data_IF_116872266788
#
_entry.id   IF_116872266788
#
_cell.length_a   1.000
_cell.length_b   1.000
_cell.length_c   1.000
_cell.angle_alpha   90.00
_cell.angle_beta   90.00
_cell.angle_gamma   90.00
#
_symmetry.space_group_name_H-M   'P 1'
#
loop_
_entity.id
_entity.type
_entity.pdbx_description
1 polymer ?
#
# COMPACT_ATOMS: atom_id res chain seq x y z
N UNK A 1 -3.01 6.31 8.22
CA UNK A 1 -4.01 6.15 7.04
C UNK A 1 -5.13 7.17 7.28
N UNK A 2 -5.48 7.67 6.00
CA UNK A 2 -6.61 8.47 5.88
C UNK A 2 -7.74 8.26 5.04
N UNK A 3 -8.39 8.12 5.51
CA UNK A 3 -10.03 8.00 4.88
C UNK A 3 -10.85 8.93 4.69
N UNK A 4 -11.58 8.76 3.32
CA UNK A 4 -12.35 10.15 2.01
C UNK A 4 -14.00 9.24 2.10
N UNK A 5 -14.49 9.32 2.97
CA UNK A 5 -16.20 8.57 2.73
C UNK A 5 -16.65 9.52 1.75
N UNK A 6 -17.66 8.61 0.73
CA UNK A 6 -18.19 9.62 -0.27
C UNK A 6 -19.90 8.74 -0.01
N UNK A 7 -20.64 9.61 -0.52
CA UNK A 7 -22.16 9.10 -0.61
C UNK A 7 -23.00 8.97 0.65
N UNK A 8 -22.45 9.88 1.76
CA UNK A 8 -23.30 10.47 2.76
C UNK A 8 -22.68 8.76 4.00
N UNK A 9 -21.60 7.83 3.73
CA UNK A 9 -20.91 7.32 3.89
C UNK A 9 -20.05 8.25 5.64
N UNK A 10 -20.11 7.23 6.63
CA UNK A 10 -19.36 7.93 7.54
C UNK A 10 -17.88 7.22 7.19
N UNK A 11 -16.70 7.74 8.04
CA UNK A 11 -15.63 7.42 8.36
C UNK A 11 -15.45 5.99 8.77
N UNK A 12 -15.73 5.87 9.75
CA UNK A 12 -15.67 4.74 10.65
C UNK A 12 -16.52 3.47 10.09
N UNK A 13 -17.64 3.73 9.24
CA UNK A 13 -18.11 2.59 8.49
C UNK A 13 -17.68 2.65 7.29
N UNK A 14 -17.17 3.10 6.38
CA UNK A 14 -15.89 2.94 5.75
C UNK A 14 -15.02 2.19 5.79
N UNK A 15 -14.45 2.54 6.99
CA UNK A 15 -13.12 1.57 7.26
C UNK A 15 -13.56 0.75 8.18
N UNK A 16 -14.80 0.18 8.60
CA UNK A 16 -15.48 -1.16 8.87
C UNK A 16 -15.57 -2.13 8.16
N UNK A 17 -16.20 -1.29 6.53
CA UNK A 17 -17.01 -2.46 5.49
C UNK A 17 -15.32 -2.53 4.47
N UNK A 18 -14.53 -1.68 4.74
CA UNK A 18 -13.24 -2.10 4.25
C UNK A 18 -12.45 -3.00 5.33
N UNK A 19 -12.04 -3.01 6.67
CA UNK A 19 -11.15 -4.06 7.44
C UNK A 19 -12.30 -5.15 7.14
N UNK A 20 -13.67 -5.54 7.48
CA UNK A 20 -14.64 -6.61 7.03
C UNK A 20 -14.46 -7.09 5.41
N UNK A 21 -14.10 -6.60 4.31
CA UNK A 21 -14.15 -7.14 3.48
C UNK A 21 -12.79 -7.46 2.96
N UNK A 22 -11.59 -6.66 3.38
CA UNK A 22 -9.87 -7.40 3.56
C UNK A 22 -9.96 -8.48 4.74
N UNK A 23 -10.78 -8.82 5.80
CA UNK A 23 -10.85 -9.62 6.75
C UNK A 23 -10.08 -11.21 6.50
N UNK A 24 -10.12 -11.72 5.13
CA UNK A 24 -10.20 -13.00 4.88
C UNK A 24 -8.48 -12.55 3.63
N UNK A 25 -8.28 -11.69 3.48
CA UNK A 25 -7.20 -11.33 2.73
C UNK A 25 -5.67 -11.62 3.59
N UNK A 26 -4.63 -12.16 2.95
CA UNK A 26 -3.25 -12.35 3.84
C UNK A 26 -2.01 -10.82 3.16
N UNK A 27 -2.79 -10.31 2.46
CA UNK A 27 -2.55 -8.98 1.78
C UNK A 27 -2.07 -8.04 3.48
N UNK A 28 -1.05 -7.45 3.30
CA UNK A 28 -0.53 -6.58 4.42
C UNK A 28 -1.36 -5.12 4.66
N UNK A 29 -1.96 -4.83 3.90
CA UNK A 29 -2.92 -3.97 3.97
C UNK A 29 -4.37 -4.41 4.73
N UNK A 30 -4.78 -4.98 4.68
CA UNK A 30 -5.72 -6.29 5.53
C UNK A 30 -5.36 -5.77 7.19
N UNK A 31 -3.87 -5.60 7.59
CA UNK A 31 -3.69 -5.64 9.23
C UNK A 31 -3.77 -4.41 9.30
N UNK A 32 -3.33 -3.23 8.02
CA UNK A 32 -3.47 -1.87 8.83
C UNK A 32 -4.67 -1.44 9.00
N UNK A 33 -6.00 -2.04 7.82
CA UNK A 33 -7.27 -1.78 7.81
C UNK A 33 -7.58 -2.43 9.37
N UNK A 34 -7.69 -3.63 9.97
CA UNK A 34 -7.89 -3.89 11.54
C UNK A 34 -7.23 -3.03 12.45
N UNK A 35 -6.44 -3.09 12.43
CA UNK A 35 -5.56 -1.60 13.15
C UNK A 35 -6.46 -0.33 13.52
N UNK A 36 -6.51 -0.05 11.74
CA UNK A 36 -7.50 1.26 12.22
C UNK A 36 -8.64 1.39 12.67
N UNK A 37 -9.38 0.46 12.36
CA UNK A 37 -10.71 -0.04 12.29
C UNK A 37 -11.09 -0.35 14.25
N UNK A 38 -10.28 -1.21 14.80
CA UNK A 38 -9.68 -1.43 16.09
C UNK A 38 -10.86 -2.64 16.13
N UNK A 39 -11.78 -2.64 17.18
CA UNK A 39 -12.55 -4.27 17.49
C UNK A 39 -13.42 -4.25 15.92
N UNK A 40 -13.36 -5.63 15.44
CA UNK A 40 -14.14 -5.92 13.92
C UNK A 40 -14.53 -7.40 14.38
N UNK A 41 -16.00 -7.80 14.07
CA UNK A 41 -16.72 -9.10 14.36
C UNK A 41 -16.72 -9.73 12.88
N UNK A 42 -15.74 -10.16 12.40
CA UNK A 42 -15.03 -11.12 11.07
C UNK A 42 -16.37 -11.83 10.84
N UNK A 43 -17.25 -12.51 12.00
CA UNK A 43 -18.43 -13.22 11.16
C UNK A 43 -19.44 -12.60 10.53
N UNK A 44 -19.53 -11.24 10.24
CA UNK A 44 -20.26 -10.43 9.17
C UNK A 44 -19.31 -10.59 8.20
N UNK A 45 -18.15 -11.07 7.82
CA UNK A 45 -17.83 -11.17 6.21
C UNK A 45 -17.99 -13.07 5.74
N UNK A 46 -18.56 -13.15 4.94
CA UNK A 46 -18.24 -13.98 4.31
C UNK A 46 -18.55 -14.00 2.83
N UNK A 47 -17.92 -15.50 1.78
CA UNK A 47 -17.46 -15.46 0.79
C UNK A 47 -16.57 -14.72 -0.06
N UNK A 48 -15.60 -14.50 0.81
CA UNK A 48 -14.61 -13.35 0.83
C UNK A 48 -14.01 -14.35 -0.92
N UNK A 49 -14.04 -13.39 -1.87
CA UNK A 49 -13.00 -13.55 -2.90
C UNK A 49 -12.05 -13.09 -3.59
N UNK A 50 -11.01 -13.37 -3.14
CA UNK A 50 -9.53 -13.10 -3.71
C UNK A 50 -9.31 -12.50 -5.28
N UNK A 51 -9.82 -11.13 -6.18
CA UNK A 51 -9.42 -11.03 -7.36
C UNK A 51 -7.85 -10.83 -8.00
N UNK A 52 -6.93 -11.91 -8.43
CA UNK A 52 -5.87 -10.92 -8.58
C UNK A 52 -5.76 -9.79 -9.49
N UNK A 53 -4.67 -8.86 -8.79
CA UNK A 53 -4.32 -7.75 -9.59
C UNK A 53 -6.22 -6.41 -9.10
N UNK A 54 -7.07 -6.98 -8.76
CA UNK A 54 -8.08 -6.25 -8.56
C UNK A 54 -8.16 -5.84 -6.71
N UNK A 55 -8.25 -6.80 -6.30
CA UNK A 55 -9.12 -6.70 -4.81
C UNK A 55 -9.62 -7.99 -4.20
N UNK A 56 -10.56 -7.89 -3.10
CA UNK A 56 -11.71 -8.64 -2.52
C UNK A 56 -13.16 -8.36 -2.61
N UNK A 57 -13.92 -8.97 -3.18
CA UNK A 57 -15.16 -9.63 -2.85
C UNK A 57 -15.42 -9.73 -1.94
N UNK A 58 -16.63 -9.29 -1.23
CA UNK A 58 -17.00 -10.08 0.11
C UNK A 58 -18.53 -9.46 0.05
N UNK A 59 -19.09 -10.47 0.46
CA UNK A 59 -20.00 -10.74 1.39
C UNK A 59 -20.29 -9.92 3.39
N UNK A 60 -21.02 -8.81 3.37
CA UNK A 60 -21.24 -8.22 4.51
C UNK A 60 -22.65 -7.76 5.16
N UNK A 61 -22.85 -8.36 5.73
CA UNK A 61 -24.19 -8.09 6.24
C UNK A 61 -25.44 -8.58 5.29
N UNK A 62 -25.23 -9.27 4.15
CA UNK A 62 -25.75 -9.90 3.21
C UNK A 62 -25.77 -8.66 2.04
N UNK A 63 -24.59 -7.42 2.14
CA UNK A 63 -24.52 -6.92 0.98
C UNK A 63 -23.52 -7.50 0.24
N UNK A 64 -23.07 -6.87 -0.75
CA UNK A 64 -21.49 -7.10 -1.47
C UNK A 64 -20.55 -6.10 -1.46
N UNK A 65 -19.69 -6.14 -0.74
CA UNK A 65 -18.76 -5.28 -0.49
C UNK A 65 -17.16 -5.33 -1.49
N UNK A 66 -17.20 -4.69 -2.18
CA UNK A 66 -15.50 -4.62 -2.85
C UNK A 66 -14.76 -3.45 -2.40
N UNK A 67 -13.49 -4.60 -2.30
CA UNK A 67 -12.78 -3.52 -1.87
C UNK A 67 -11.53 -3.56 -2.76
N UNK A 68 -10.71 -2.68 -3.13
CA UNK A 68 -9.39 -2.81 -4.17
C UNK A 68 -9.13 -1.80 -5.04
N UNK A 69 -8.23 -1.73 -5.86
CA UNK A 69 -7.64 -1.27 -6.93
C UNK A 69 -8.94 -0.08 -7.80
N UNK A 70 -8.52 0.83 -8.56
CA UNK A 70 -9.40 1.98 -9.48
C UNK A 70 -10.06 0.58 -10.38
N UNK A 71 -9.13 -0.27 -10.77
CA UNK A 71 -9.35 -1.30 -12.02
C UNK A 71 -10.56 -2.24 -11.32
N UNK A 72 -10.61 -2.76 -10.50
CA UNK A 72 -11.94 -2.97 -9.35
C UNK A 72 -12.86 -2.26 -9.86
N UNK A 73 -13.12 -0.87 -10.02
CA UNK A 73 -14.25 -0.29 -9.72
C UNK A 73 -14.80 -0.08 -11.12
N UNK A 74 -13.84 0.03 -11.99
CA UNK A 74 -14.20 0.39 -13.70
C UNK A 74 -14.30 -1.13 -13.97
N UNK A 75 -13.93 -2.53 -13.65
CA UNK A 75 -14.67 -3.69 -14.48
C UNK A 75 -15.79 -3.87 -13.57
N UNK A 76 -16.37 -3.14 -12.28
CA UNK A 76 -17.55 -3.52 -12.05
C UNK A 76 -18.32 -2.21 -11.90
N UNK A 77 -18.13 -1.57 -13.06
CA UNK A 77 -19.12 -0.50 -13.57
C UNK A 77 -19.47 0.56 -12.21
N UNK A 78 -18.45 0.77 -11.46
CA UNK A 78 -18.68 1.59 -10.29
C UNK A 78 -17.74 3.03 -10.59
N UNK A 79 -19.00 3.91 -9.99
CA UNK A 79 -18.45 5.92 -10.47
C UNK A 79 -17.97 5.59 -8.84
N UNK A 80 -16.53 6.07 -9.13
CA UNK A 80 -15.81 6.67 -8.31
C UNK A 80 -14.94 7.81 -7.93
N UNK A 81 -14.61 8.24 -6.95
CA UNK A 81 -13.65 9.49 -6.90
C UNK A 81 -12.21 9.36 -6.85
N UNK A 82 -11.48 9.56 -7.83
CA UNK A 82 -10.03 9.44 -7.60
C UNK A 82 -9.20 9.69 -6.49
N UNK A 83 -8.45 8.95 -5.58
CA UNK A 83 -8.31 9.62 -5.00
C UNK A 83 -6.15 9.52 -5.13
N UNK A 84 -5.58 10.80 -5.43
CA UNK A 84 -4.46 11.77 -5.63
C UNK A 84 -3.60 10.97 -4.62
N UNK A 85 -3.81 10.51 -3.41
CA UNK A 85 -2.41 10.57 -2.36
C UNK A 85 -1.28 9.85 -2.34
N UNK A 86 -0.56 10.14 -1.68
CA UNK A 86 0.70 8.67 -1.97
C UNK A 86 0.60 8.09 -1.35
N UNK A 87 0.26 6.36 -1.69
CA UNK A 87 0.77 5.17 -0.97
C UNK A 87 -0.84 4.19 -1.57
N UNK A 88 -0.97 3.45 -1.03
CA UNK A 88 -2.15 2.64 -1.11
C UNK A 88 -3.45 2.84 -1.46
N UNK A 89 -3.85 3.00 -2.37
CA UNK A 89 -5.41 3.19 -2.13
C UNK A 89 -6.31 1.95 -2.32
N UNK A 90 -7.33 2.07 -1.74
CA UNK A 90 -8.47 1.22 -1.59
C UNK A 90 -9.81 1.87 -1.66
N UNK A 91 -10.22 1.61 -2.40
CA UNK A 91 -11.79 2.16 -3.04
C UNK A 91 -12.56 0.71 -2.25
N UNK A 92 -13.67 1.42 -1.72
CA UNK A 92 -14.30 0.60 -1.15
C UNK A 92 -15.98 0.74 -1.91
N UNK A 93 -17.04 -0.60 -2.04
CA UNK A 93 -17.75 0.11 -2.85
C UNK A 93 -18.96 -1.27 -2.00
N UNK A 94 -20.43 -0.50 -1.88
CA UNK A 94 -21.47 -1.88 -1.58
C UNK A 94 -22.36 -1.83 -2.25
N UNK A 95 -23.03 -2.44 -2.93
CA UNK A 95 -24.30 -3.04 -4.03
C UNK A 95 -24.12 -2.65 -4.88
N UNK A 96 -22.76 -2.19 -5.51
CA UNK A 96 -22.46 -1.50 -6.68
C UNK A 96 -22.28 0.18 -6.52
N UNK A 97 -22.77 0.19 -5.39
CA UNK A 97 -22.45 2.49 -4.91
C UNK A 97 -20.50 2.62 -4.62
N UNK A 98 -20.59 3.14 -4.85
CA UNK A 98 -19.26 3.33 -3.91
C UNK A 98 -19.14 3.99 -2.85
N UNK A 99 -19.02 4.06 -1.83
CA UNK A 99 -18.49 4.31 -0.39
C UNK A 99 -17.72 5.33 -0.01
N UNK A 100 -16.22 5.36 -0.86
CA UNK A 100 -15.01 6.18 -0.51
C UNK A 100 -14.36 5.26 -0.59
N UNK A 101 -13.04 6.16 -0.09
CA UNK A 101 -11.15 5.53 -0.60
C UNK A 101 -11.01 5.51 0.63
N UNK A 102 -9.72 4.65 1.42
CA UNK A 102 -8.54 4.28 2.47
C UNK A 102 -7.58 4.64 1.49
N UNK A 103 -6.82 5.39 2.24
CA UNK A 103 -5.52 5.78 1.66
C UNK A 103 -4.73 5.20 2.90
N UNK A 104 -3.50 4.25 2.82
CA UNK A 104 -2.89 3.72 3.65
C UNK A 104 -1.10 4.16 3.16
N UNK A 105 -0.80 4.95 3.62
CA UNK A 105 0.21 5.78 3.67
C UNK A 105 1.56 4.82 4.11
N UNK A 106 2.64 4.51 2.97
CA UNK A 106 3.40 4.22 2.85
C UNK A 106 4.52 4.69 4.40
N UNK A 107 4.08 4.04 5.41
CA UNK A 107 4.88 4.96 6.77
C UNK A 107 6.07 4.07 6.15
N UNK A 108 7.12 4.82 6.34
CA UNK A 108 8.74 4.45 6.64
C UNK A 108 8.91 4.48 8.30
N UNK A 109 8.90 3.13 8.71
CA UNK A 109 8.96 2.80 9.75
C UNK A 109 10.30 3.33 10.51
N UNK A 110 10.23 3.82 12.05
CA UNK A 110 11.21 4.92 12.75
C UNK A 110 12.56 4.09 12.65
N UNK A 111 12.16 2.63 12.87
CA UNK A 111 13.27 1.97 13.19
C UNK A 111 14.12 1.76 11.54
N UNK A 112 13.48 1.46 10.68
CA UNK A 112 14.67 1.98 9.48
C UNK A 112 15.34 3.33 9.08
N UNK A 113 14.41 4.49 9.38
CA UNK A 113 15.33 5.20 9.91
C UNK A 113 16.36 5.61 10.69
N UNK A 114 16.44 4.84 11.73
CA UNK A 114 17.54 4.54 12.80
C UNK A 114 18.47 3.54 12.32
N UNK A 115 17.98 2.73 11.77
CA UNK A 115 19.29 1.85 10.90
C UNK A 115 19.59 2.33 9.80
N UNK A 116 19.45 2.95 9.01
CA UNK A 116 19.93 3.98 7.66
C UNK A 116 20.55 4.83 8.06
N UNK A 117 20.69 5.42 9.40
CA UNK A 117 21.27 6.37 10.19
C UNK A 117 22.45 5.95 10.55
N UNK A 118 22.31 4.71 11.23
CA UNK A 118 23.83 3.79 11.79
C UNK A 118 24.40 3.60 10.74
N UNK A 119 24.39 3.14 9.47
CA UNK A 119 25.17 2.55 8.60
C UNK A 119 25.88 3.81 8.00
N UNK A 120 25.36 5.22 7.73
CA UNK A 120 25.92 6.34 6.82
C UNK A 120 26.64 6.84 7.90
N UNK A 121 26.69 6.49 9.71
CA UNK A 121 27.45 7.15 10.84
C UNK A 121 28.78 5.95 10.88
N UNK A 122 28.99 4.72 9.98
CA UNK A 122 29.80 3.96 9.93
C UNK A 122 30.42 4.36 8.08
N UNK A 123 30.30 5.13 7.85
CA UNK A 123 30.49 5.18 6.27
C UNK A 123 30.19 4.56 5.16
N UNK A 124 28.71 3.72 5.84
CA UNK A 124 28.39 2.81 4.50
C UNK A 124 27.47 3.63 3.52
N UNK A 125 27.62 3.59 2.40
CA UNK A 125 26.63 4.29 1.15
C UNK A 125 25.54 3.48 1.18
N UNK A 126 24.31 4.14 1.18
CA UNK A 126 23.03 3.70 0.90
C UNK A 126 22.60 3.99 0.15
N UNK A 127 21.97 3.05 -0.86
CA UNK A 127 20.93 2.99 -2.27
C UNK A 127 20.49 2.46 -2.42
N UNK A 128 18.63 3.10 -3.10
CA UNK A 128 17.43 2.03 -3.07
C UNK A 128 17.57 1.96 -4.90
N UNK A 129 16.99 0.83 -5.00
CA UNK A 129 16.61 0.48 -6.08
C UNK A 129 14.91 -0.12 -5.79
N UNK A 130 14.27 0.20 -7.15
CA UNK A 130 12.59 0.66 -6.83
C UNK A 130 12.40 0.50 -8.10
N UNK A 131 10.97 0.06 -8.18
CA UNK A 131 10.05 -0.42 -9.47
C UNK A 131 9.47 1.18 -9.31
N UNK A 132 8.84 1.52 -8.00
CA UNK A 132 8.15 2.53 -8.25
C UNK A 132 8.51 3.58 -8.89
N UNK A 133 7.74 4.66 -9.00
CA UNK A 133 7.56 5.94 -10.15
C UNK A 133 8.38 6.91 -8.83
N UNK A 134 9.23 7.59 -9.87
CA UNK A 134 10.53 8.38 -9.01
C UNK A 134 9.92 9.33 -8.12
N UNK A 135 8.74 10.06 -7.96
CA UNK A 135 7.92 10.71 -6.70
C UNK A 135 8.07 9.78 -6.05
N UNK A 136 7.70 8.88 -6.01
CA UNK A 136 7.61 7.92 -4.71
C UNK A 136 8.67 7.29 -4.16
N UNK A 137 9.58 7.11 -5.03
CA UNK A 137 10.87 6.92 -4.73
C UNK A 137 11.86 8.12 -3.69
N UNK A 138 11.65 9.75 -4.61
CA UNK A 138 12.28 10.38 -4.07
C UNK A 138 11.94 11.18 -2.75
N UNK A 139 10.10 10.81 -2.57
CA UNK A 139 10.10 11.34 -1.21
C UNK A 139 10.66 10.03 -0.27
N UNK A 140 10.50 8.91 -0.47
CA UNK A 140 11.02 7.45 0.49
C UNK A 140 12.70 7.84 0.71
N UNK A 141 13.34 8.22 -0.28
CA UNK A 141 14.71 8.34 -0.14
C UNK A 141 15.11 9.76 0.70
N UNK A 142 13.95 10.85 0.54
CA UNK A 142 14.26 11.93 1.45
C UNK A 142 14.15 11.45 3.08
N UNK A 143 13.12 10.64 3.19
CA UNK A 143 12.43 10.38 4.44
C UNK A 143 13.36 9.73 5.16
N UNK A 144 14.20 8.42 4.45
CA UNK A 144 15.35 7.79 5.26
C UNK A 144 16.74 8.12 5.11
N UNK A 145 16.51 9.54 4.32
CA UNK A 145 18.47 9.89 4.46
C UNK A 145 18.79 9.31 3.67
N UNK A 146 18.68 8.53 2.49
CA UNK A 146 19.63 7.60 1.43
C UNK A 146 20.55 8.54 0.67
N UNK A 147 21.70 8.15 0.42
CA UNK A 147 22.52 8.44 -0.23
C UNK A 147 22.14 8.60 -2.01
N UNK A 148 21.87 7.81 -2.10
CA UNK A 148 21.47 7.53 -3.69
C UNK A 148 19.87 6.66 -4.05
N UNK A 149 19.17 6.63 -5.14
CA UNK A 149 18.23 5.89 -5.25
C UNK A 149 17.98 5.57 -7.09
N UNK A 150 17.14 4.56 -7.21
CA UNK A 150 17.11 4.43 -8.99
C UNK A 150 15.50 3.65 -8.54
N UNK A 151 14.43 4.58 -9.16
CA UNK A 151 13.10 4.55 -9.73
C UNK A 151 12.94 4.26 -11.15
N UNK A 152 12.15 4.00 -11.30
CA UNK A 152 11.02 2.92 -12.32
C UNK A 152 12.06 1.86 -13.21
N UNK A 153 12.72 0.98 -12.28
CA UNK A 153 13.43 -0.12 -12.58
C UNK A 153 12.68 -1.30 -12.88
N UNK A 154 12.55 -2.12 -14.22
CA UNK A 154 12.34 -2.89 -14.23
C UNK A 154 12.99 -3.97 -13.26
N UNK A 155 12.39 -5.68 -13.32
CA UNK A 155 13.52 -6.32 -12.84
C UNK A 155 14.96 -6.66 -13.11
N UNK A 156 15.03 -7.00 -14.46
CA UNK A 156 16.30 -7.00 -15.07
C UNK A 156 17.07 -5.69 -14.88
N UNK A 157 16.54 -4.72 -14.94
CA UNK A 157 17.78 -3.19 -14.64
C UNK A 157 17.81 -3.53 -13.18
N UNK A 158 17.11 -3.98 -12.22
CA UNK A 158 17.54 -3.96 -11.02
C UNK A 158 18.71 -5.00 -10.66
N UNK A 159 18.90 -5.77 -11.38
CA UNK A 159 19.90 -7.23 -11.32
C UNK A 159 21.17 -6.24 -12.05
N UNK A 160 20.69 -5.85 -13.04
CA UNK A 160 22.18 -4.90 -13.81
C UNK A 160 23.15 -3.97 -12.83
N UNK A 161 22.17 -3.00 -12.15
CA UNK A 161 22.36 -2.59 -11.18
C UNK A 161 23.10 -3.03 -10.30
N UNK A 162 22.71 -4.00 -9.40
CA UNK A 162 23.34 -4.46 -8.46
C UNK A 162 24.47 -5.14 -9.01
N UNK A 163 24.53 -5.72 -10.40
CA UNK A 163 25.83 -5.95 -10.46
C UNK A 163 26.77 -5.41 -11.08
N UNK A 164 26.40 -3.83 -11.23
CA UNK A 164 27.95 -2.73 -11.14
C UNK A 164 27.90 -2.14 -10.37
N UNK A 165 27.09 -2.44 -8.99
CA UNK A 165 27.58 -1.33 -7.60
C UNK A 165 28.65 -3.26 -7.06
N UNK A 166 28.39 -3.81 -7.12
CA UNK A 166 28.86 -5.16 -6.73
C UNK A 166 30.53 -5.12 -7.53
N UNK A 167 30.66 -4.62 -8.63
CA UNK A 167 31.72 -4.40 -9.29
C UNK A 167 32.55 -3.18 -8.71
N UNK A 168 31.65 -2.19 -8.55
CA UNK A 168 32.65 -0.85 -8.06
C UNK A 168 32.44 -1.17 -6.45
N UNK A 169 32.04 -2.12 -5.60
CA UNK A 169 31.90 -2.17 -4.40
C UNK A 169 33.22 -2.30 -3.90
N UNK A 170 33.16 -1.30 -2.71
CA UNK A 170 34.56 -0.91 -2.17
C UNK A 170 34.69 -1.61 -0.43
N UNK A 171 35.59 -2.03 0.06
CA UNK A 171 35.92 -3.08 0.97
C UNK A 171 34.70 -2.81 2.12
N UNK A 172 33.98 -1.49 2.47
CA UNK A 172 32.76 -1.20 3.81
C UNK A 172 31.57 -1.22 2.95
N UNK A 173 31.47 -1.11 1.89
CA UNK A 173 29.84 -1.14 1.09
C UNK A 173 29.34 -2.39 1.46
N UNK A 174 27.81 -2.01 1.86
CA UNK A 174 26.94 -3.06 2.19
C UNK A 174 25.64 -2.88 1.30
N UNK A 175 24.68 -4.07 -0.06
CA UNK A 175 24.08 -3.61 -0.60
C UNK A 175 22.75 -4.57 -0.61
#
# INVERSE_FOLDING_TARGET
SQVSPANGCTEKELLEQAALAESFSSHPISKSLREACGELDARRATDAQEIAGHGVRTMVDGHVVLAGNARMMDDSKITYTKNTGTGTVVYVARDGQFLGSVLIADEVKEHSKQAIAALKAQGVRTIMLTGDSEAVASEISGQLGLDEYHAQLLPADKVNRVEELLATKGKNDIL
#
